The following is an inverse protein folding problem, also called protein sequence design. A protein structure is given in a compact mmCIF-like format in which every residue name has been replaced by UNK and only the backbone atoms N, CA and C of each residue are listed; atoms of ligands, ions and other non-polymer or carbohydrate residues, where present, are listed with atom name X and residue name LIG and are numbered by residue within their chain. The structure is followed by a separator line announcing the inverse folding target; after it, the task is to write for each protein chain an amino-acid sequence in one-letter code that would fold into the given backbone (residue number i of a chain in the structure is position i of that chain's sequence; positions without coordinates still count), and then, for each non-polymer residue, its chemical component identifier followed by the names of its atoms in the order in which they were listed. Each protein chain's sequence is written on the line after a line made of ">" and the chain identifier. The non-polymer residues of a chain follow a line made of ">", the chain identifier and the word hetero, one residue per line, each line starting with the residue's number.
data_IF_764950044519
#
_entry.id   IF_764950044519
#
_cell.length_a   1.000
_cell.length_b   1.000
_cell.length_c   1.000
_cell.angle_alpha   90.00
_cell.angle_beta   90.00
_cell.angle_gamma   90.00
#
_symmetry.space_group_name_H-M   'P 1'
#
loop_
_entity.id
_entity.type
_entity.pdbx_description
1 polymer ?
#
# COMPACT_ATOMS: atom_id res chain seq x y z
N UNK A 1 -27.95 -9.84 -21.98
CA UNK A 1 -26.79 -9.01 -22.02
C UNK A 1 -26.64 -9.90 -20.52
N UNK A 2 -26.15 -11.34 -20.42
CA UNK A 2 -25.71 -11.90 -19.08
C UNK A 2 -24.06 -11.73 -18.97
N UNK A 3 -23.71 -10.47 -17.82
CA UNK A 3 -22.34 -10.28 -17.66
C UNK A 3 -21.83 -11.41 -16.81
N UNK A 4 -20.58 -11.70 -18.23
CA UNK A 4 -20.06 -13.33 -17.31
C UNK A 4 -19.04 -12.65 -16.22
N UNK A 5 -19.88 -13.29 -15.01
CA UNK A 5 -18.78 -12.80 -13.93
C UNK A 5 -17.94 -13.72 -13.57
N UNK A 6 -16.71 -13.43 -13.53
CA UNK A 6 -15.90 -14.81 -13.77
C UNK A 6 -15.63 -15.17 -12.40
N UNK A 7 -15.79 -16.43 -12.01
CA UNK A 7 -15.40 -17.29 -10.73
C UNK A 7 -14.32 -16.92 -10.09
N UNK A 8 -14.27 -16.60 -8.69
CA UNK A 8 -13.39 -16.15 -7.86
C UNK A 8 -11.53 -17.35 -8.30
N UNK A 9 -12.22 -18.56 -8.48
CA UNK A 9 -11.38 -19.91 -9.11
C UNK A 9 -11.01 -19.11 -10.41
N UNK A 10 -11.52 -18.63 -11.52
CA UNK A 10 -11.03 -18.32 -12.80
C UNK A 10 -10.18 -16.95 -12.51
N UNK A 11 -10.33 -15.89 -11.55
CA UNK A 11 -9.67 -15.00 -11.32
C UNK A 11 -8.41 -15.35 -10.59
N UNK A 12 -8.24 -16.19 -9.56
CA UNK A 12 -7.25 -16.53 -8.72
C UNK A 12 -6.36 -17.69 -9.60
N UNK A 13 -6.76 -18.42 -10.63
CA UNK A 13 -5.96 -18.97 -11.68
C UNK A 13 -5.26 -17.91 -12.65
N UNK A 14 -6.00 -17.26 -12.96
CA UNK A 14 -5.48 -15.94 -13.66
C UNK A 14 -4.35 -15.24 -12.92
N UNK A 15 -4.60 -14.84 -12.03
CA UNK A 15 -3.29 -13.83 -11.27
C UNK A 15 -2.13 -14.52 -11.16
N UNK A 16 -2.32 -16.14 -10.96
CA UNK A 16 -1.64 -16.83 -10.40
C UNK A 16 -0.86 -17.44 -12.06
N UNK A 17 -1.28 -17.34 -13.04
CA UNK A 17 -0.82 -17.85 -14.38
C UNK A 17 0.18 -16.11 -14.70
N UNK A 18 0.07 -15.36 -13.86
CA UNK A 18 1.53 -14.47 -14.32
C UNK A 18 2.38 -13.78 -13.18
N UNK A 19 3.29 -13.26 -14.11
CA UNK A 19 4.69 -13.19 -12.65
C UNK A 19 4.32 -12.17 -11.01
N UNK A 20 2.93 -11.48 -11.87
CA UNK A 20 2.99 -10.29 -10.23
C UNK A 20 3.19 -11.40 -9.15
N UNK A 21 2.53 -12.25 -8.78
CA UNK A 21 2.56 -12.72 -7.16
C UNK A 21 3.62 -12.84 -7.15
N UNK A 22 4.65 -14.02 -8.15
CA UNK A 22 6.16 -13.93 -7.55
C UNK A 22 6.94 -13.42 -7.78
N UNK A 23 6.88 -12.46 -8.51
CA UNK A 23 7.62 -10.96 -8.32
C UNK A 23 7.61 -10.22 -7.16
N UNK A 24 6.47 -10.01 -7.21
CA UNK A 24 5.96 -9.22 -5.38
C UNK A 24 6.21 -9.89 -4.19
N UNK A 25 6.11 -11.09 -4.38
CA UNK A 25 6.86 -12.12 -3.45
C UNK A 25 8.24 -11.74 -3.43
N UNK A 26 9.21 -11.94 -4.15
CA UNK A 26 10.25 -11.94 -4.34
C UNK A 26 10.85 -10.65 -4.01
N UNK A 27 10.53 -9.46 -4.24
CA UNK A 27 10.91 -7.88 -3.98
C UNK A 27 10.36 -7.84 -2.43
N UNK A 28 9.12 -8.33 -2.08
CA UNK A 28 9.17 -8.51 -0.70
C UNK A 28 9.98 -8.66 0.33
N UNK A 29 10.80 -9.69 0.04
CA UNK A 29 11.72 -10.77 0.59
C UNK A 29 12.75 -9.83 0.33
N UNK A 30 13.14 -9.32 -0.29
CA UNK A 30 14.24 -8.19 -0.62
C UNK A 30 14.38 -7.55 0.21
N UNK A 31 12.98 -6.71 0.34
CA UNK A 31 13.10 -5.17 1.01
C UNK A 31 13.08 -6.13 2.59
N UNK A 32 13.14 -7.16 3.11
CA UNK A 32 13.50 -7.38 4.13
C UNK A 32 14.75 -7.30 4.82
N UNK A 33 15.87 -6.83 3.85
CA UNK A 33 17.01 -6.49 4.41
C UNK A 33 17.11 -5.00 4.66
N UNK A 34 16.23 -4.35 3.70
CA UNK A 34 16.30 -2.96 3.51
C UNK A 34 16.24 -1.80 4.92
N UNK A 35 17.14 -1.08 4.46
CA UNK A 35 17.04 0.33 5.88
C UNK A 35 15.46 0.72 6.30
N UNK A 36 14.93 0.76 7.42
CA UNK A 36 14.16 1.29 8.16
C UNK A 36 13.71 2.69 7.10
N UNK A 37 12.18 2.69 7.09
CA UNK A 37 11.49 3.62 6.41
C UNK A 37 12.00 3.82 4.99
N UNK A 38 12.33 3.04 4.31
CA UNK A 38 12.93 2.73 2.74
C UNK A 38 11.63 2.14 2.40
N UNK A 39 11.71 2.25 0.70
CA UNK A 39 10.82 1.60 -0.37
C UNK A 39 12.16 0.94 -1.52
N UNK A 40 11.68 -0.28 -2.01
CA UNK A 40 12.50 -0.17 -3.41
C UNK A 40 11.20 -0.18 -4.16
N UNK A 41 12.28 0.35 -5.62
CA UNK A 41 10.91 0.52 -6.63
C UNK A 41 12.03 -0.42 -8.04
N UNK A 42 11.19 -1.70 -8.37
CA UNK A 42 11.93 -2.55 -9.86
C UNK A 42 10.80 -2.26 -10.80
N UNK A 43 11.42 -2.38 -12.13
CA UNK A 43 10.93 -2.17 -13.16
C UNK A 43 10.63 -3.81 -13.71
N UNK A 44 9.96 -4.05 -13.58
CA UNK A 44 8.96 -5.79 -14.17
C UNK A 44 9.04 -5.27 -15.76
N UNK A 45 8.64 -6.39 -16.31
CA UNK A 45 8.10 -7.08 -17.63
C UNK A 45 6.77 -6.48 -17.70
N UNK A 46 6.84 -5.88 -19.38
CA UNK A 46 5.47 -5.42 -19.65
C UNK A 46 5.04 -3.97 -18.82
N UNK A 47 6.13 -3.50 -18.49
CA UNK A 47 5.82 -2.04 -18.21
C UNK A 47 5.29 -1.53 -16.39
N UNK A 48 5.25 -3.01 -15.86
CA UNK A 48 5.16 -2.51 -14.62
C UNK A 48 6.05 -2.32 -13.51
N UNK A 49 5.86 -1.23 -12.66
CA UNK A 49 6.81 -1.17 -11.53
C UNK A 49 5.92 -1.51 -10.21
N UNK A 50 7.14 -1.96 -10.09
CA UNK A 50 6.42 -2.96 -8.95
C UNK A 50 7.59 -2.14 -7.69
N UNK A 51 6.31 -1.69 -6.27
CA UNK A 51 7.25 -0.90 -5.54
C UNK A 51 7.06 -1.66 -4.12
N UNK A 52 7.93 -1.91 -3.26
CA UNK A 52 8.08 -2.80 -2.24
C UNK A 52 8.24 -1.96 -0.91
N UNK A 53 7.14 -2.01 0.15
CA UNK A 53 8.14 -1.34 1.79
C UNK A 53 8.33 -2.36 2.36
N UNK A 54 9.28 -2.25 3.65
CA UNK A 54 10.15 -3.53 4.06
C UNK A 54 8.86 -3.38 5.90
N UNK A 55 8.35 -4.38 6.03
CA UNK A 55 7.59 -4.42 7.34
C UNK A 55 8.46 -4.30 8.47
N UNK A 56 9.17 -4.40 8.57
CA UNK A 56 9.93 -4.77 9.45
C UNK A 56 10.72 -3.31 10.48
N UNK A 57 11.13 -3.72 11.69
CA UNK A 57 11.34 -3.20 12.84
C UNK A 57 10.56 -2.22 13.42
N UNK A 58 9.50 -1.68 12.96
CA UNK A 58 8.36 -1.12 13.97
C UNK A 58 7.18 -1.82 14.61
N UNK A 59 7.29 -2.65 14.04
CA UNK A 59 5.89 -3.77 14.80
C UNK A 59 5.83 -3.96 16.59
N UNK A 60 7.07 -4.33 17.01
CA UNK A 60 7.29 -4.80 18.12
C UNK A 60 7.54 -3.72 18.93
N UNK A 61 7.48 -2.13 19.00
CA UNK A 61 8.33 -1.31 19.95
C UNK A 61 6.74 -0.55 20.43
N UNK A 62 6.09 -0.07 19.56
CA UNK A 62 5.09 0.99 19.58
C UNK A 62 3.64 0.17 19.55
N UNK A 63 3.22 1.33 21.12
CA UNK A 63 1.60 1.02 21.13
C UNK A 63 0.26 1.26 20.48
N UNK A 64 1.33 2.04 19.03
CA UNK A 64 0.77 2.93 18.00
C UNK A 64 -0.07 2.00 17.11
N UNK A 65 -0.01 1.01 16.98
CA UNK A 65 -0.53 -0.07 16.47
C UNK A 65 -1.45 -0.66 16.58
N UNK A 66 -2.28 -0.17 18.16
CA UNK A 66 -3.56 -0.67 18.31
C UNK A 66 -4.30 0.74 18.18
N UNK A 67 -3.94 2.29 18.13
CA UNK A 67 -4.56 3.01 18.10
C UNK A 67 -5.23 3.56 16.44
N UNK A 68 -6.15 3.44 16.00
CA UNK A 68 -6.82 3.99 15.15
C UNK A 68 -6.62 5.96 15.28
N UNK A 69 -6.37 6.27 14.07
CA UNK A 69 -6.45 7.74 13.71
C UNK A 69 -7.35 8.11 12.59
N UNK A 70 -7.66 8.94 12.18
CA UNK A 70 -8.70 9.50 10.97
C UNK A 70 -7.69 9.81 9.59
N UNK A 71 -7.78 9.13 8.98
CA UNK A 71 -7.10 9.06 7.38
C UNK A 71 -7.28 10.48 6.78
N UNK A 72 -6.81 11.62 7.35
CA UNK A 72 -7.62 13.45 6.63
C UNK A 72 -6.17 13.75 5.77
N UNK A 73 -5.19 13.74 6.71
CA UNK A 73 -4.13 14.12 5.41
C UNK A 73 -2.82 13.45 5.67
N UNK A 74 -1.89 13.69 5.11
CA UNK A 74 -0.39 13.06 5.06
C UNK A 74 0.54 14.67 4.32
N UNK A 75 0.97 15.23 5.80
CA UNK A 75 1.46 16.64 5.46
C UNK A 75 0.56 17.15 4.78
N UNK A 76 0.75 18.21 3.91
CA UNK A 76 -0.20 19.01 3.42
C UNK A 76 -0.77 18.68 2.03
N UNK A 77 -1.01 17.12 1.89
CA UNK A 77 -2.10 16.30 1.20
C UNK A 77 -2.69 15.95 1.57
N UNK A 78 -4.27 16.46 1.42
CA UNK A 78 -5.83 15.73 1.85
C UNK A 78 -5.74 14.66 0.89
N UNK A 79 -6.21 13.58 1.91
CA UNK A 79 -6.12 12.22 1.49
C UNK A 79 -7.73 11.96 1.07
N UNK A 80 -8.05 11.52 0.45
CA UNK A 80 -9.91 10.99 -0.20
C UNK A 80 -10.74 11.82 0.22
N UNK A 81 -10.40 13.24 -0.80
CA UNK A 81 -11.28 14.46 -0.92
C UNK A 81 -12.56 13.89 -1.64
N UNK A 82 -12.64 13.37 -2.29
CA UNK A 82 -13.86 12.61 -3.34
C UNK A 82 -14.74 11.78 -2.48
N UNK A 83 -14.17 11.25 -1.18
CA UNK A 83 -14.95 11.03 -0.40
C UNK A 83 -15.89 11.79 0.95
N UNK A 84 -15.68 13.38 0.59
CA UNK A 84 -16.27 14.11 2.11
C UNK A 84 -17.13 14.76 1.21
N UNK A 85 -17.72 14.72 -0.50
CA UNK A 85 -19.26 15.17 -0.36
C UNK A 85 -20.11 14.89 0.11
N UNK A 86 -19.89 13.95 1.36
CA UNK A 86 -21.11 13.49 1.75
C UNK A 86 -20.95 14.09 3.50
N UNK A 87 -20.94 15.26 3.59
CA UNK A 87 -21.17 16.43 5.00
C UNK A 87 -20.78 15.47 6.38
N UNK A 88 -21.26 14.09 6.32
CA UNK A 88 -21.66 13.58 7.92
C UNK A 88 -21.11 12.13 7.98
N UNK A 89 -19.96 11.47 6.74
CA UNK A 89 -19.91 10.78 6.52
C UNK A 89 -18.47 10.38 7.68
N UNK A 90 -18.53 9.62 8.58
CA UNK A 90 -17.12 9.70 9.59
C UNK A 90 -15.80 8.77 9.50
N UNK A 91 -14.63 10.06 8.97
CA UNK A 91 -13.73 9.68 8.48
C UNK A 91 -13.48 8.07 8.56
N UNK A 92 -12.34 8.05 6.82
CA UNK A 92 -11.66 6.28 7.47
C UNK A 92 -10.65 6.31 8.51
N UNK A 93 -10.64 5.27 9.59
CA UNK A 93 -9.78 5.17 10.30
C UNK A 93 -8.53 4.53 10.25
N UNK A 94 -7.60 4.51 10.54
CA UNK A 94 -6.30 3.58 9.94
C UNK A 94 -5.41 3.44 11.63
N UNK A 95 -4.84 2.57 11.49
CA UNK A 95 -3.56 2.27 12.83
C UNK A 95 -2.62 3.43 12.84
N UNK A 96 -2.29 3.90 13.80
CA UNK A 96 -1.14 4.96 13.90
C UNK A 96 -0.05 4.68 13.43
N UNK A 97 0.69 3.34 13.61
CA UNK A 97 1.67 2.97 13.40
C UNK A 97 1.65 2.79 11.90
N UNK A 98 0.81 2.25 10.86
CA UNK A 98 0.60 2.13 9.43
C UNK A 98 0.70 3.38 8.68
N UNK A 99 -0.51 4.75 9.47
CA UNK A 99 -0.53 5.84 8.97
C UNK A 99 1.34 6.87 8.77
N UNK A 100 2.16 6.59 10.09
CA UNK A 100 3.13 6.90 10.50
C UNK A 100 4.34 6.58 9.35
N UNK A 101 4.17 5.10 8.88
CA UNK A 101 5.28 4.18 8.68
C UNK A 101 4.74 4.73 6.87
N UNK A 102 4.02 5.56 6.71
CA UNK A 102 3.71 5.78 5.00
C UNK A 102 4.24 7.55 5.02
N UNK A 103 3.81 8.03 6.08
CA UNK A 103 4.12 9.56 6.30
C UNK A 103 5.70 10.22 6.04
N UNK A 104 6.42 8.63 7.02
CA UNK A 104 7.75 8.86 6.76
C UNK A 104 8.54 8.66 4.91
N UNK A 105 7.65 7.50 3.99
CA UNK A 105 8.20 7.38 2.83
C UNK A 105 7.53 8.33 2.01
N UNK A 106 6.21 8.74 2.01
CA UNK A 106 5.30 9.78 1.38
C UNK A 106 5.62 10.57 0.34
N UNK A 107 6.67 11.44 0.73
CA UNK A 107 7.27 12.60 -0.42
C UNK A 107 8.29 12.08 -0.80
N UNK A 108 9.10 10.89 -0.69
CA UNK A 108 10.23 10.43 -1.53
C UNK A 108 9.06 9.62 -2.49
N UNK A 109 8.17 8.64 -2.53
CA UNK A 109 7.30 7.93 -2.75
C UNK A 109 6.48 8.73 -3.80
N UNK A 110 5.37 9.89 -3.63
CA UNK A 110 5.05 10.53 -4.79
C UNK A 110 6.18 11.15 -5.60
N UNK A 111 7.19 11.50 -5.26
CA UNK A 111 8.38 12.27 -6.57
C UNK A 111 8.75 11.17 -7.40
N UNK A 112 8.52 9.72 -6.81
CA UNK A 112 8.79 8.48 -8.25
C UNK A 112 7.85 7.96 -8.73
N UNK A 113 6.52 8.44 -8.52
CA UNK A 113 5.06 8.11 -8.68
C UNK A 113 3.98 9.02 -9.55
N UNK A 114 4.29 10.54 -9.25
CA UNK A 114 3.93 11.50 -10.25
C UNK A 114 4.82 11.34 -11.43
#
# INVERSE_FOLDING_TARGET
>A
MVADEASSEMLATFLASTPLLSESWRLCTTTATSPPRSFLTEQGAGGVVYIAFPCIEMVAADSSWRTLLPLVSIGDVTLFSARRDKEDDDPVMVHAGVLNLLSNVFDPFQNQVS
#
